data_IF_722225412363
#
_entry.id   IF_722225412363
#
_cell.length_a   1.000
_cell.length_b   1.000
_cell.length_c   1.000
_cell.angle_alpha   90.00
_cell.angle_beta   90.00
_cell.angle_gamma   90.00
#
_symmetry.space_group_name_H-M   'P 1'
#
loop_
_entity.id
_entity.type
_entity.pdbx_description
1 polymer ?
#
# COMPACT_ATOMS: atom_id res chain seq x y z
N UNK A 1 -19.29 -0.34 -10.25
CA UNK A 1 -19.47 -1.37 -9.62
C UNK A 1 -19.23 -0.71 -7.71
N UNK A 2 -19.54 -1.38 -6.78
CA UNK A 2 -19.38 -1.20 -5.67
C UNK A 2 -18.45 -2.59 -5.10
N UNK A 3 -17.37 -2.33 -5.37
CA UNK A 3 -16.21 -3.17 -5.15
C UNK A 3 -15.66 -2.68 -3.87
N UNK A 4 -14.71 -3.48 -3.56
CA UNK A 4 -13.75 -3.60 -1.99
C UNK A 4 -12.59 -3.79 -2.41
N UNK A 5 -11.31 -3.51 -1.54
CA UNK A 5 -10.08 -4.02 -1.46
C UNK A 5 -9.77 -4.73 -0.34
N UNK A 6 -9.62 -5.47 -0.01
CA UNK A 6 -9.58 -6.34 0.89
C UNK A 6 -8.52 -6.72 1.77
N UNK A 7 -7.46 -5.88 2.61
CA UNK A 7 -5.82 -6.67 3.30
C UNK A 7 -5.89 -7.65 4.30
N UNK A 8 -5.84 -8.54 3.81
CA UNK A 8 -5.66 -9.42 4.81
C UNK A 8 -4.46 -9.85 5.82
N UNK A 9 -4.55 -9.63 6.85
CA UNK A 9 -3.51 -9.78 7.89
C UNK A 9 -3.43 -10.57 8.70
N UNK A 10 -2.78 -11.75 8.72
CA UNK A 10 -3.36 -12.74 9.73
C UNK A 10 -2.14 -12.96 10.77
N UNK A 11 -1.56 -12.28 10.78
CA UNK A 11 -0.59 -11.95 11.94
C UNK A 11 0.63 -10.81 11.91
N UNK A 12 0.99 -10.23 12.75
CA UNK A 12 1.58 -8.93 13.11
C UNK A 12 3.12 -9.72 13.20
N UNK A 13 3.46 -11.08 13.53
CA UNK A 13 4.80 -11.36 13.76
C UNK A 13 6.23 -10.49 12.29
N UNK A 14 6.70 -10.22 12.81
CA UNK A 14 8.20 -9.77 11.71
C UNK A 14 8.82 -10.20 11.86
N UNK A 15 10.21 -10.81 11.51
CA UNK A 15 11.27 -10.58 11.94
C UNK A 15 12.24 -9.50 11.28
N UNK A 16 11.53 -8.08 11.21
CA UNK A 16 12.28 -6.83 10.69
C UNK A 16 11.95 -6.06 11.95
N UNK A 17 12.74 -4.93 11.93
CA UNK A 17 12.50 -4.08 12.95
C UNK A 17 12.88 -2.68 12.44
N UNK A 18 12.05 -2.50 11.40
CA UNK A 18 12.09 -1.06 10.60
C UNK A 18 11.59 0.24 11.11
N UNK A 19 12.77 1.11 11.39
CA UNK A 19 11.66 1.98 12.46
C UNK A 19 10.99 2.95 12.21
N UNK A 20 10.39 3.07 11.10
CA UNK A 20 9.73 3.82 10.89
C UNK A 20 8.34 2.42 10.44
N UNK A 21 7.74 1.29 10.99
CA UNK A 21 7.22 0.70 11.33
C UNK A 21 5.97 0.83 11.73
N UNK A 22 4.82 0.75 11.48
CA UNK A 22 3.26 1.26 12.15
C UNK A 22 2.67 0.26 13.34
N UNK A 23 3.79 -0.78 13.38
CA UNK A 23 3.40 -2.63 14.24
C UNK A 23 4.22 -1.64 15.40
N UNK A 24 3.48 -2.00 16.57
CA UNK A 24 4.72 -1.81 17.80
C UNK A 24 5.49 -3.11 18.21
N UNK A 25 6.38 -2.73 18.99
CA UNK A 25 7.65 -3.85 18.96
C UNK A 25 6.84 -5.54 19.54
N UNK A 26 5.92 -5.34 20.44
CA UNK A 26 5.30 -6.26 21.34
C UNK A 26 4.26 -6.95 20.01
N UNK A 27 3.35 -6.39 19.32
CA UNK A 27 2.80 -6.55 17.83
C UNK A 27 3.92 -7.65 16.90
N UNK A 28 5.15 -7.08 16.72
CA UNK A 28 6.11 -7.74 15.83
C UNK A 28 6.60 -8.90 16.11
N UNK A 29 6.06 -8.91 17.91
CA UNK A 29 7.12 -10.58 18.40
C UNK A 29 5.88 -11.07 18.64
N UNK A 30 4.76 -10.65 18.33
CA UNK A 30 3.21 -11.67 18.88
C UNK A 30 3.07 -13.43 17.80
N UNK A 31 2.93 -14.00 18.26
CA UNK A 31 3.13 -15.29 17.44
C UNK A 31 1.16 -15.87 17.30
N UNK A 32 0.74 -14.61 17.16
CA UNK A 32 -0.87 -15.20 17.17
C UNK A 32 -1.24 -15.32 16.29
N UNK A 33 -2.13 -16.10 15.58
CA UNK A 33 -2.62 -16.29 14.30
C UNK A 33 -4.16 -16.05 13.95
N UNK A 34 -4.88 -15.33 13.10
CA UNK A 34 -6.16 -15.12 13.15
C UNK A 34 -6.50 -16.49 12.78
N UNK A 35 -7.64 -16.72 13.11
CA UNK A 35 -8.18 -18.63 12.81
C UNK A 35 -8.98 -18.13 11.63
N UNK A 36 -8.35 -19.28 10.16
CA UNK A 36 -9.31 -18.90 9.10
C UNK A 36 -10.58 -18.92 9.09
N UNK A 37 -11.24 -19.53 9.97
CA UNK A 37 -12.75 -19.54 10.46
C UNK A 37 -13.17 -17.73 10.42
N UNK A 38 -12.63 -17.51 11.32
CA UNK A 38 -12.55 -15.84 11.48
C UNK A 38 -12.38 -14.87 10.02
N UNK A 39 -11.49 -15.23 9.30
CA UNK A 39 -11.27 -14.59 8.46
C UNK A 39 -12.39 -15.22 6.71
N UNK A 40 -12.60 -16.13 6.92
CA UNK A 40 -13.83 -16.74 6.15
C UNK A 40 -14.91 -15.89 6.68
N UNK A 41 -15.70 -16.16 8.05
CA UNK A 41 -16.62 -15.32 8.65
C UNK A 41 -16.77 -13.61 8.04
N UNK A 42 -15.41 -12.75 8.22
CA UNK A 42 -15.46 -11.57 7.48
C UNK A 42 -15.58 -11.19 6.24
N UNK A 43 -15.00 -12.01 5.43
CA UNK A 43 -15.13 -12.30 3.47
C UNK A 43 -16.48 -12.29 3.81
N UNK A 44 -17.13 -13.58 4.47
CA UNK A 44 -18.43 -13.81 4.32
C UNK A 44 -19.14 -12.98 3.96
N UNK A 45 -19.09 -11.77 5.38
CA UNK A 45 -19.97 -10.88 5.68
C UNK A 45 -19.86 -9.39 4.62
N UNK A 46 -18.65 -9.40 4.21
CA UNK A 46 -18.00 -8.24 3.53
C UNK A 46 -18.72 -8.41 1.51
N UNK A 47 -19.08 -9.73 1.41
CA UNK A 47 -19.74 -10.28 0.16
C UNK A 47 -20.88 -9.95 0.14
N UNK A 48 -21.54 -9.76 1.40
CA UNK A 48 -23.25 -9.49 1.02
C UNK A 48 -23.06 -7.81 0.86
N UNK A 49 -22.41 -7.49 0.42
CA UNK A 49 -22.92 -6.14 0.84
C UNK A 49 -22.12 -5.56 -0.70
N UNK A 50 -20.50 -5.80 -0.87
CA UNK A 50 -20.02 -5.52 -1.89
C UNK A 50 -19.14 -6.72 -2.57
N UNK A 51 -18.95 -6.57 -4.06
CA UNK A 51 -17.81 -7.81 -4.24
C UNK A 51 -16.23 -7.11 -3.87
N UNK A 52 -15.70 -8.29 -3.91
CA UNK A 52 -14.39 -7.91 -3.29
C UNK A 52 -13.42 -8.33 -4.59
N UNK A 53 -12.28 -7.07 -4.70
CA UNK A 53 -11.83 -6.78 -6.52
C UNK A 53 -10.70 -7.37 -6.45
N UNK A 54 -9.57 -7.15 -5.15
CA UNK A 54 -8.18 -7.71 -4.82
C UNK A 54 -8.44 -7.98 -3.21
N UNK A 55 -7.29 -8.85 -3.05
CA UNK A 55 -7.39 -9.78 -1.76
C UNK A 55 -5.86 -9.63 -1.66
N UNK A 56 -5.21 -8.83 -0.81
CA UNK A 56 -4.12 -8.64 -0.48
C UNK A 56 -3.72 -8.81 0.56
N UNK A 57 -2.58 -10.35 0.69
CA UNK A 57 -2.45 -10.90 2.05
C UNK A 57 -0.95 -10.07 2.41
N UNK A 58 -1.04 -9.89 3.31
CA UNK A 58 -0.07 -9.02 4.34
C UNK A 58 -0.08 -9.14 5.77
N UNK A 59 0.78 -8.26 6.55
CA UNK A 59 1.17 -8.70 8.02
C UNK A 59 2.16 -7.94 8.45
N UNK A 60 2.32 -8.65 9.74
CA UNK A 60 3.92 -8.52 9.44
C UNK A 60 4.92 -8.77 8.94
N UNK A 61 5.18 -10.26 8.62
CA UNK A 61 6.04 -10.42 7.83
C UNK A 61 5.41 -12.02 6.90
N UNK A 62 5.11 -12.30 5.91
CA UNK A 62 4.09 -13.34 5.46
C UNK A 62 5.15 -14.62 5.29
N UNK A 63 6.31 -14.69 4.89
CA UNK A 63 7.22 -15.37 4.52
C UNK A 63 6.89 -16.83 5.80
N UNK A 64 6.73 -15.44 7.01
CA UNK A 64 6.72 -16.47 8.71
C UNK A 64 5.73 -16.82 8.66
N UNK A 65 4.90 -16.90 8.09
CA UNK A 65 3.49 -17.86 8.25
C UNK A 65 4.15 -19.50 8.02
N UNK A 66 3.09 -20.32 8.64
CA UNK A 66 3.39 -22.14 9.13
C UNK A 66 3.18 -22.46 7.92
N UNK A 67 3.59 -23.59 7.52
CA UNK A 67 3.02 -23.81 6.11
C UNK A 67 2.11 -24.64 5.54
N UNK A 68 1.41 -25.42 7.19
CA UNK A 68 0.13 -25.93 6.99
C UNK A 68 -0.99 -24.59 7.00
N UNK A 69 -0.66 -23.16 7.56
CA UNK A 69 -1.57 -22.85 7.93
C UNK A 69 -1.69 -21.87 5.93
N UNK A 70 -0.99 -22.03 5.47
CA UNK A 70 -0.57 -21.22 3.89
C UNK A 70 -1.30 -22.18 3.12
N UNK A 71 -0.93 -23.42 3.68
CA UNK A 71 -1.90 -24.98 2.45
C UNK A 71 -3.08 -24.36 2.53
N UNK A 72 -4.08 -24.07 3.71
CA UNK A 72 -5.05 -23.69 4.00
C UNK A 72 -5.83 -22.12 3.66
N UNK A 73 -5.08 -21.50 3.84
CA UNK A 73 -5.33 -19.90 3.93
C UNK A 73 -5.70 -19.52 2.13
N UNK A 74 -4.63 -19.83 1.45
CA UNK A 74 -4.58 -19.75 -0.02
C UNK A 74 -5.81 -20.15 -0.83
N UNK A 75 -6.29 -21.06 -0.76
CA UNK A 75 -7.00 -21.75 -1.41
C UNK A 75 -8.36 -20.68 -0.66
N UNK A 76 -8.28 -20.53 0.64
CA UNK A 76 -9.77 -19.70 0.88
C UNK A 76 -9.56 -18.46 0.41
N UNK A 77 -8.73 -18.01 0.13
CA UNK A 77 -8.87 -16.26 -0.24
C UNK A 77 -8.85 -16.38 -1.48
N UNK A 78 -8.41 -17.21 -2.77
CA UNK A 78 -8.89 -17.06 -3.71
C UNK A 78 -10.50 -17.93 -4.20
N UNK A 79 -11.02 -18.59 -3.31
CA UNK A 79 -12.18 -18.77 -4.12
C UNK A 79 -13.16 -17.40 -4.13
N UNK A 80 -12.63 -16.44 -3.22
CA UNK A 80 -13.31 -14.79 -2.85
C UNK A 80 -12.88 -13.94 -3.80
N UNK A 81 -12.08 -14.41 -4.38
CA UNK A 81 -11.45 -13.33 -5.13
C UNK A 81 -10.13 -13.47 -6.50
N UNK A 82 -10.18 -13.39 -7.40
CA UNK A 82 -9.45 -13.79 -8.61
C UNK A 82 -8.17 -12.89 -8.57
N UNK A 83 -7.80 -11.85 -7.95
CA UNK A 83 -7.34 -10.69 -7.99
C UNK A 83 -6.13 -10.98 -6.43
N UNK A 84 -5.27 -11.65 -7.01
CA UNK A 84 -4.55 -11.72 -5.44
C UNK A 84 -3.11 -11.68 -5.22
N UNK A 85 -2.45 -10.44 -4.36
CA UNK A 85 -1.67 -10.03 -4.00
C UNK A 85 -0.89 -10.57 -2.52
N UNK A 86 0.68 -10.80 -2.51
CA UNK A 86 0.84 -11.52 -1.75
C UNK A 86 2.08 -10.14 -1.42
N UNK A 87 2.26 -9.62 -0.58
CA UNK A 87 2.72 -8.22 0.27
C UNK A 87 4.21 -8.62 1.23
N UNK A 88 5.17 -9.44 1.36
CA UNK A 88 6.97 -9.47 1.66
C UNK A 88 7.74 -8.70 1.70
N UNK A 89 8.73 -8.44 2.91
CA UNK A 89 9.56 -7.69 3.12
C UNK A 89 10.78 -9.12 2.71
N UNK A 90 10.38 -10.22 1.52
CA UNK A 90 11.36 -11.01 1.50
C UNK A 90 12.45 -11.18 1.62
N UNK A 91 12.33 -10.82 2.97
CA UNK A 91 13.52 -11.52 4.04
C UNK A 91 14.07 -12.75 3.41
N UNK A 92 13.14 -14.00 3.19
CA UNK A 92 13.49 -15.39 2.62
C UNK A 92 11.93 -15.58 1.85
N UNK A 93 12.79 -15.87 0.83
CA UNK A 93 12.02 -16.77 -0.44
C UNK A 93 10.82 -17.60 -0.11
N UNK A 94 9.74 -18.17 -0.52
CA UNK A 94 9.19 -19.42 -0.16
C UNK A 94 8.64 -19.92 -1.73
N UNK A 95 8.67 -21.30 -1.53
CA UNK A 95 8.08 -21.93 -2.71
C UNK A 95 7.02 -21.19 -2.96
N UNK A 96 5.67 -20.86 -2.37
CA UNK A 96 4.82 -20.59 -2.49
C UNK A 96 4.58 -19.49 -3.56
N UNK A 97 5.70 -18.10 -2.97
CA UNK A 97 6.16 -17.13 -4.06
C UNK A 97 6.02 -17.49 -6.05
N UNK A 98 6.13 -18.92 -6.03
CA UNK A 98 6.43 -18.94 -7.33
C UNK A 98 4.92 -19.44 -8.03
N UNK A 99 3.86 -18.98 -6.94
CA UNK A 99 2.55 -19.48 -7.71
C UNK A 99 2.14 -18.84 -8.78
N UNK A 100 1.53 -19.24 -9.87
CA UNK A 100 1.26 -17.91 -10.64
C UNK A 100 -0.31 -17.33 -10.68
N UNK A 101 -0.63 -17.60 -9.81
CA UNK A 101 -2.20 -16.88 -9.18
C UNK A 101 -1.59 -15.75 -8.20
N UNK A 102 -0.78 -15.71 -7.85
CA UNK A 102 0.17 -14.64 -6.79
C UNK A 102 0.76 -13.66 -7.83
N UNK A 103 0.02 -12.03 -7.56
CA UNK A 103 0.90 -11.43 -7.70
C UNK A 103 2.03 -11.08 -6.35
N UNK A 104 3.11 -11.12 -6.71
CA UNK A 104 4.34 -10.50 -5.69
C UNK A 104 4.36 -9.51 -5.70
N UNK A 105 4.28 -8.44 -4.44
CA UNK A 105 4.35 -7.49 -3.98
C UNK A 105 5.47 -7.22 -3.01
N UNK A 106 6.44 -6.61 -3.22
CA UNK A 106 7.38 -6.36 -2.06
C UNK A 106 8.34 -5.22 -1.62
N UNK A 107 8.00 -5.11 -0.58
CA UNK A 107 8.41 -4.11 0.37
C UNK A 107 10.23 -3.23 0.32
N UNK A 108 10.50 -2.70 -0.70
CA UNK A 108 11.80 -2.83 -0.58
C UNK A 108 12.42 -1.17 -0.52
N UNK A 109 12.81 -0.39 0.37
CA UNK A 109 13.11 0.71 0.60
C UNK A 109 14.57 1.25 1.22
N UNK A 110 15.13 0.81 -0.05
CA UNK A 110 16.67 0.98 -0.16
C UNK A 110 17.11 0.85 1.19
N UNK A 111 18.08 1.95 1.47
CA UNK A 111 19.01 1.72 3.20
C UNK A 111 18.38 2.03 4.56
N UNK A 112 16.86 2.39 3.89
CA UNK A 112 15.60 2.71 4.98
C UNK A 112 15.39 1.42 5.35
N UNK A 113 15.60 0.64 4.98
CA UNK A 113 15.07 -0.92 5.49
C UNK A 113 16.41 -2.04 6.13
N UNK A 114 16.00 -2.09 7.39
CA UNK A 114 17.11 -3.67 7.54
C UNK A 114 17.32 -4.44 6.45
N UNK A 115 18.42 -5.00 6.77
CA UNK A 115 18.62 -6.26 5.44
C UNK A 115 18.69 -5.77 4.01
N UNK A 116 18.68 -4.66 3.79
CA UNK A 116 17.86 -3.84 2.62
C UNK A 116 19.19 -4.61 1.09
N UNK A 117 20.28 -4.91 1.64
CA UNK A 117 21.29 -5.52 0.80
C UNK A 117 21.50 -7.44 0.57
N UNK A 118 20.55 -7.77 1.72
CA UNK A 118 20.04 -9.31 1.25
C UNK A 118 18.58 -8.96 0.64
N UNK A 119 17.95 -8.23 0.81
CA UNK A 119 16.76 -8.46 0.24
C UNK A 119 16.82 -7.97 -1.50
N UNK A 120 18.08 -7.22 -1.57
CA UNK A 120 18.08 -6.96 -2.82
C UNK A 120 18.81 -8.39 -4.24
N UNK A 121 19.45 -9.13 -2.81
CA UNK A 121 20.28 -10.55 -3.66
C UNK A 121 18.97 -11.44 -3.54
N UNK A 122 17.69 -11.47 -2.61
CA UNK A 122 16.65 -12.11 -3.10
C UNK A 122 15.40 -11.57 -4.51
N UNK A 123 15.70 -10.04 -4.30
CA UNK A 123 15.39 -9.81 -5.88
C UNK A 123 16.04 -10.42 -7.50
N UNK A 124 16.88 -10.27 -7.21
CA UNK A 124 18.20 -10.70 -8.23
C UNK A 124 18.14 -12.34 -8.46
N UNK A 125 17.31 -13.20 -7.10
CA UNK A 125 17.49 -14.37 -6.99
C UNK A 125 15.71 -14.78 -7.80
N UNK A 126 14.87 -13.58 -7.79
CA UNK A 126 13.49 -13.80 -8.17
C UNK A 126 13.89 -13.61 -9.75
N UNK A 127 14.44 -12.50 -10.28
CA UNK A 127 14.87 -12.01 -11.31
C UNK A 127 15.56 -13.58 -12.25
N UNK A 128 16.66 -13.95 -11.66
CA UNK A 128 17.20 -15.71 -12.38
C UNK A 128 16.12 -16.21 -12.38
N UNK A 129 15.46 -16.51 -11.65
CA UNK A 129 14.10 -17.56 -12.17
C UNK A 129 12.91 -17.28 -12.69
N UNK A 130 13.00 -15.98 -13.42
CA UNK A 130 12.00 -15.35 -14.24
C UNK A 130 11.12 -14.96 -13.68
N UNK A 131 11.02 -14.57 -12.63
CA UNK A 131 9.89 -14.11 -11.08
C UNK A 131 9.52 -12.26 -11.15
N UNK A 132 8.29 -12.60 -12.16
CA UNK A 132 7.52 -11.16 -11.97
C UNK A 132 7.57 -10.67 -10.91
N UNK A 133 7.92 -9.50 -10.38
CA UNK A 133 6.84 -8.97 -9.12
C UNK A 133 7.02 -7.33 -9.10
N UNK A 134 5.99 -6.55 -8.47
CA UNK A 134 5.99 -5.30 -8.43
C UNK A 134 6.93 -4.75 -6.85
N UNK A 135 7.31 -3.77 -6.94
CA UNK A 135 7.71 -3.45 -5.66
C UNK A 135 6.98 -1.91 -5.02
N UNK A 136 6.70 -1.82 -3.91
CA UNK A 136 6.74 -1.15 -2.93
C UNK A 136 7.25 -0.28 -2.49
N UNK A 137 7.48 1.05 -2.34
CA UNK A 137 8.56 2.12 -1.95
C UNK A 137 7.95 2.70 -0.60
N UNK A 138 8.33 2.66 0.84
CA UNK A 138 7.55 3.56 1.01
C UNK A 138 8.13 5.04 1.25
N UNK A 139 7.97 5.90 0.91
CA UNK A 139 8.70 7.48 1.47
C UNK A 139 8.85 7.75 2.48
N UNK A 140 9.79 7.47 3.42
CA UNK A 140 10.11 8.09 4.53
C UNK A 140 10.89 9.25 4.59
N UNK A 141 11.25 9.85 5.48
CA UNK A 141 11.93 11.41 5.84
C UNK A 141 13.83 10.88 4.92
N UNK A 142 13.84 9.68 5.07
CA UNK A 142 15.23 9.34 5.23
C UNK A 142 15.39 8.98 3.07
N UNK A 143 14.62 8.25 2.82
CA UNK A 143 13.59 8.45 1.47
C UNK A 143 14.46 9.66 0.31
N UNK A 144 13.34 10.96 0.77
CA UNK A 144 13.44 12.05 0.45
C UNK A 144 14.79 12.49 0.28
N UNK A 145 15.94 12.25 1.13
CA UNK A 145 17.23 12.46 0.67
C UNK A 145 18.28 11.86 -0.10
N UNK A 146 17.38 11.14 -0.31
CA UNK A 146 18.23 9.79 -1.66
C UNK A 146 18.55 10.63 -3.12
N UNK A 147 19.22 10.25 -3.75
CA UNK A 147 19.24 10.19 -4.95
C UNK A 147 18.51 9.79 -6.62
N UNK A 148 17.59 10.04 -7.04
CA UNK A 148 16.43 9.32 -7.19
C UNK A 148 17.24 8.31 -8.68
N UNK A 149 18.04 9.10 -9.80
CA UNK A 149 18.71 8.47 -10.68
C UNK A 149 19.80 7.24 -9.92
N UNK A 150 20.15 6.88 -8.97
CA UNK A 150 20.88 6.03 -8.09
C UNK A 150 19.79 5.21 -7.95
N UNK A 151 18.69 5.39 -7.28
CA UNK A 151 17.65 4.39 -7.40
C UNK A 151 16.45 4.26 -8.54
N UNK A 152 16.46 4.77 -9.37
CA UNK A 152 16.09 4.05 -10.63
C UNK A 152 16.92 3.44 -11.69
N UNK A 153 18.42 3.85 -11.38
CA UNK A 153 19.45 3.06 -12.48
C UNK A 153 19.81 1.88 -11.65
N UNK A 154 19.46 1.42 -9.84
CA UNK A 154 19.23 -0.21 -9.18
C UNK A 154 18.23 -0.39 -9.25
N UNK A 155 17.19 -0.07 -10.13
CA UNK A 155 16.05 -1.02 -9.64
C UNK A 155 16.08 -1.28 -11.28
N UNK A 156 16.76 -0.32 -12.13
CA UNK A 156 16.35 -0.98 -13.48
C UNK A 156 17.60 -2.36 -14.03
N UNK A 157 18.28 -2.97 -13.09
CA UNK A 157 18.75 -4.04 -12.53
C UNK A 157 17.51 -5.39 -12.88
N UNK A 158 16.55 -5.66 -12.40
CA UNK A 158 15.55 -6.22 -11.83
C UNK A 158 14.93 -6.03 -13.10
N UNK A 159 15.08 -6.74 -14.31
CA UNK A 159 14.59 -7.25 -15.44
C UNK A 159 13.31 -7.60 -15.88
N UNK A 160 13.11 -8.75 -13.81
CA UNK A 160 11.50 -8.60 -14.23
C UNK A 160 10.08 -8.33 -13.35
N UNK A 161 10.88 -6.81 -13.26
CA UNK A 161 9.94 -5.85 -12.07
C UNK A 161 8.90 -5.64 -13.41
N UNK A 162 7.64 -5.33 -12.67
CA UNK A 162 6.61 -5.11 -13.59
C UNK A 162 6.22 -3.84 -13.31
N UNK A 163 6.68 -3.24 -12.28
CA UNK A 163 6.20 -2.01 -11.32
C UNK A 163 6.72 -1.72 -10.23
N UNK A 164 7.12 -0.07 -10.07
CA UNK A 164 7.77 0.30 -8.64
C UNK A 164 6.58 1.43 -8.50
N UNK A 165 6.01 1.18 -7.10
CA UNK A 165 5.18 2.19 -6.52
C UNK A 165 5.70 3.18 -5.16
N UNK A 166 5.49 4.34 -5.60
CA UNK A 166 6.23 5.14 -4.35
C UNK A 166 5.16 5.56 -3.24
N UNK A 167 4.95 4.96 -2.06
CA UNK A 167 3.91 5.64 -1.42
C UNK A 167 4.05 6.48 -0.40
N UNK A 168 3.21 7.76 -0.08
CA UNK A 168 3.46 8.10 1.22
C UNK A 168 3.82 7.46 2.20
N UNK A 169 4.52 8.10 3.17
CA UNK A 169 4.53 7.68 4.41
C UNK A 169 3.97 8.88 5.88
N UNK A 170 3.48 8.07 6.67
CA UNK A 170 2.56 9.12 7.63
C UNK A 170 2.65 8.91 8.96
N UNK A 171 3.27 10.08 10.08
CA UNK A 171 2.88 9.54 11.37
C UNK A 171 1.79 8.41 11.98
N UNK A 172 2.53 7.35 12.47
CA UNK A 172 1.54 6.72 13.59
C UNK A 172 1.84 5.66 14.37
N UNK A 173 1.20 5.04 15.20
CA UNK A 173 0.93 4.69 16.63
C UNK A 173 2.48 4.41 17.46
N UNK A 174 3.32 3.71 15.92
CA UNK A 174 4.76 3.22 16.52
C UNK A 174 5.87 4.61 16.49
N UNK A 175 5.86 5.43 15.77
CA UNK A 175 6.97 6.72 15.19
C UNK A 175 5.78 7.95 15.04
N UNK A 176 6.87 9.56 15.17
CA UNK A 176 6.56 10.43 14.97
C UNK A 176 6.97 11.10 13.93
N UNK A 177 7.84 9.87 12.82
CA UNK A 177 8.71 10.94 11.86
C UNK A 177 6.72 11.60 10.60
N UNK A 178 7.44 12.50 10.33
CA UNK A 178 6.75 13.17 9.21
C UNK A 178 7.60 14.08 8.17
N UNK A 179 7.07 14.32 6.95
CA UNK A 179 7.39 15.22 6.37
C UNK A 179 6.17 15.83 5.84
N UNK A 180 6.61 17.21 4.66
CA UNK A 180 5.83 17.75 3.98
C UNK A 180 4.54 16.97 3.35
N UNK A 181 3.73 17.19 2.99
CA UNK A 181 3.38 16.74 1.52
C UNK A 181 3.48 17.01 0.11
N UNK A 182 4.25 18.22 0.50
CA UNK A 182 4.59 18.87 -0.66
C UNK A 182 6.33 18.13 -1.05
N UNK A 183 7.04 18.03 0.24
CA UNK A 183 8.46 17.49 -0.54
C UNK A 183 8.12 15.86 -0.96
N UNK A 184 6.95 15.34 -0.68
CA UNK A 184 6.74 14.10 -1.03
C UNK A 184 6.71 14.09 -2.71
N UNK A 185 5.58 14.79 -2.85
CA UNK A 185 4.89 15.76 -4.45
C UNK A 185 6.35 15.66 -4.82
N UNK A 186 7.16 16.31 -4.63
CA UNK A 186 8.86 17.05 -5.06
C UNK A 186 9.75 16.02 -5.07
N UNK A 187 9.77 14.75 -4.63
CA UNK A 187 10.23 13.73 -4.73
C UNK A 187 9.87 13.01 -5.64
N UNK A 188 8.10 12.67 -5.53
CA UNK A 188 7.66 12.10 -6.59
C UNK A 188 8.21 12.42 -8.33
N UNK A 189 7.98 13.52 -8.64
CA UNK A 189 8.44 14.43 -9.39
C UNK A 189 9.91 13.81 -10.28
N UNK A 190 10.65 13.96 -9.26
CA UNK A 190 12.42 13.66 -9.36
C UNK A 190 12.51 11.65 -9.43
N UNK A 191 11.32 11.41 -9.30
CA UNK A 191 11.61 9.69 -8.92
C UNK A 191 10.98 9.23 -10.14
N UNK A 192 10.01 9.98 -10.96
CA UNK A 192 9.07 9.70 -11.67
C UNK A 192 9.96 9.72 -12.97
N UNK A 193 10.57 10.80 -13.41
CA UNK A 193 11.96 11.53 -14.09
C UNK A 193 12.85 10.90 -13.95
N UNK A 194 13.35 10.24 -13.23
CA UNK A 194 14.67 9.35 -13.06
C UNK A 194 14.45 7.39 -13.61
N UNK A 195 13.00 7.07 -13.23
CA UNK A 195 12.15 6.21 -13.31
C UNK A 195 12.03 6.02 -15.06
N UNK A 196 11.49 6.99 -15.91
CA UNK A 196 11.69 7.26 -17.14
C UNK A 196 12.77 7.16 -17.74
N UNK A 197 14.04 7.59 -17.39
CA UNK A 197 15.19 7.93 -17.63
C UNK A 197 15.96 6.57 -17.90
N UNK A 198 15.75 5.63 -16.93
CA UNK A 198 16.10 4.34 -16.44
C UNK A 198 15.45 3.13 -17.44
N UNK A 199 14.24 3.48 -17.97
CA UNK A 199 13.12 2.41 -18.58
C UNK A 199 12.72 1.74 -17.27
N UNK A 200 12.48 2.15 -15.76
CA UNK A 200 11.60 1.69 -14.98
C UNK A 200 10.04 2.30 -15.00
N UNK A 201 9.44 0.70 -14.93
CA UNK A 201 8.01 0.82 -14.62
C UNK A 201 7.28 1.67 -13.92
N UNK A 202 6.68 2.64 -13.24
CA UNK A 202 6.54 3.31 -12.55
C UNK A 202 5.54 3.43 -12.42
N UNK A 203 4.58 2.79 -10.84
CA UNK A 203 3.07 2.89 -10.87
C UNK A 203 2.84 4.55 -10.50
N UNK A 204 3.42 5.33 -10.07
CA UNK A 204 3.09 6.83 -9.33
C UNK A 204 2.75 7.19 -11.23
N UNK A 205 3.75 7.53 -12.56
CA UNK A 205 2.86 7.97 -13.46
C UNK A 205 2.05 7.35 -13.99
N UNK A 206 1.73 6.33 -14.53
CA UNK A 206 0.21 5.61 -14.59
C UNK A 206 -1.09 6.24 -13.79
N UNK A 207 -1.42 6.71 -12.80
CA UNK A 207 -1.88 6.98 -11.90
C UNK A 207 -1.82 8.66 -12.03
N UNK A 208 -0.94 9.35 -12.39
CA UNK A 208 -1.31 10.56 -12.69
C UNK A 208 -1.96 10.67 -14.27
N UNK A 209 -1.32 10.02 -14.75
CA UNK A 209 -2.23 9.73 -16.26
C UNK A 209 -3.89 9.37 -15.75
N UNK A 210 -4.19 8.26 -15.25
CA UNK A 210 -5.47 8.21 -14.90
C UNK A 210 -6.54 9.25 -14.32
N UNK A 211 -5.23 9.89 -13.76
CA UNK A 211 -6.09 10.79 -12.74
C UNK A 211 -6.67 12.29 -13.98
N UNK A 212 -5.46 12.41 -14.72
CA UNK A 212 -5.37 13.65 -15.61
C UNK A 212 -6.24 13.37 -16.49
N UNK A 213 -6.95 12.08 -17.16
CA UNK A 213 -7.54 11.12 -17.89
C UNK A 213 -8.96 11.60 -17.34
N UNK A 214 -9.09 11.63 -16.28
CA UNK A 214 -10.72 11.50 -15.28
C UNK A 214 -10.98 10.81 -14.89
N UNK A 215 -10.16 9.51 -14.77
CA UNK A 215 -10.83 8.28 -13.89
C UNK A 215 -11.14 8.93 -12.13
N UNK A 216 -11.86 8.65 -11.97
CA UNK A 216 -12.71 8.63 -10.72
C UNK A 216 -12.44 7.70 -9.59
N UNK A 217 -11.78 7.75 -7.92
CA UNK A 217 -11.79 6.87 -6.96
C UNK A 217 -12.90 7.23 -6.02
N UNK A 218 -13.03 6.21 -5.30
CA UNK A 218 -13.90 6.28 -3.73
C UNK A 218 -12.61 6.07 -3.06
N UNK A 219 -12.17 7.04 -2.33
CA UNK A 219 -11.35 7.65 -1.02
C UNK A 219 -11.46 6.25 -0.24
N UNK A 220 -12.83 5.74 0.53
CA UNK A 220 -13.17 5.85 1.33
C UNK A 220 -13.47 3.62 1.34
N UNK A 221 -13.63 3.06 0.37
CA UNK A 221 -13.49 1.51 0.42
C UNK A 221 -12.53 1.16 -0.54
N UNK A 222 -11.44 1.93 -0.64
CA UNK A 222 -10.30 0.65 -0.87
C UNK A 222 -8.92 0.27 0.36
N UNK A 223 -9.37 0.16 0.93
CA UNK A 223 -8.21 -0.28 2.20
C UNK A 223 -9.03 -0.75 3.66
N UNK A 224 -9.97 -1.47 3.40
CA UNK A 224 -10.10 -2.96 4.46
C UNK A 224 -9.54 -3.59 4.92
N UNK A 225 -8.98 -3.57 6.13
CA UNK A 225 -8.76 -4.63 6.68
C UNK A 225 -9.12 -6.09 7.65
N UNK A 226 -9.07 -7.15 7.55
CA UNK A 226 -8.90 -8.43 7.91
C UNK A 226 -7.79 -8.24 9.05
N UNK A 227 -7.69 -8.60 10.43
CA UNK A 227 -6.62 -8.30 11.17
C UNK A 227 -6.64 -9.38 12.55
N UNK A 228 -5.64 -9.90 13.28
CA UNK A 228 -5.62 -10.35 14.53
C UNK A 228 -6.49 -9.18 15.18
N UNK A 229 -6.71 -7.96 15.43
CA UNK A 229 -7.72 -7.45 16.05
C UNK A 229 -9.26 -7.09 15.72
N UNK A 230 -9.39 -7.77 14.72
CA UNK A 230 -10.46 -7.52 13.33
C UNK A 230 -10.71 -6.78 12.37
N UNK A 231 -11.78 -6.45 12.38
CA UNK A 231 -12.18 -5.37 10.98
C UNK A 231 -11.75 -3.83 11.08
N UNK A 232 -11.27 -3.38 10.32
CA UNK A 232 -10.24 -2.20 10.61
C UNK A 232 -10.42 -1.26 8.88
N UNK A 233 -10.27 0.01 9.31
CA UNK A 233 -9.92 0.48 7.91
C UNK A 233 -8.37 1.62 8.58
N UNK A 234 -7.64 1.89 7.93
CA UNK A 234 -6.42 3.25 8.29
C UNK A 234 -6.80 4.37 8.77
N UNK A 235 -5.99 4.37 9.67
CA UNK A 235 -6.75 6.32 10.46
C UNK A 235 -5.51 6.80 11.04
N UNK A 236 -5.12 7.44 10.23
CA UNK A 236 -4.28 8.50 10.07
C UNK A 236 -4.72 9.61 10.77
N UNK A 237 -4.99 9.54 12.63
CA UNK A 237 -4.99 10.29 13.21
C UNK A 237 -3.88 10.85 13.85
N UNK A 238 -3.44 12.08 13.00
CA UNK A 238 -2.27 12.89 13.11
C UNK A 238 -1.74 12.97 14.71
N UNK A 239 -2.74 12.97 15.72
CA UNK A 239 -2.52 12.79 16.94
C UNK A 239 -1.67 11.31 17.23
N UNK A 240 -1.46 10.27 16.07
CA UNK A 240 -0.55 9.66 16.63
C UNK A 240 -0.84 8.24 17.52
N UNK A 241 -1.75 7.95 17.58
CA UNK A 241 -2.72 7.40 18.74
C UNK A 241 -3.62 6.02 18.58
N UNK A 242 -3.53 5.97 17.27
CA UNK A 242 -4.68 4.60 16.54
C UNK A 242 -4.26 5.14 15.15
N UNK A 243 -3.62 3.71 14.31
CA UNK A 243 -3.19 3.62 13.30
C UNK A 243 -4.27 2.70 12.30
N UNK A 244 -5.39 2.13 13.45
CA UNK A 244 -5.94 0.95 12.58
C UNK A 244 -7.84 1.82 13.26
N UNK A 245 -9.05 2.43 12.52
CA UNK A 245 -9.68 2.45 13.66
C UNK A 245 -10.75 1.13 13.44
N UNK A 246 -10.69 0.19 14.10
CA UNK A 246 -11.78 -1.38 14.56
C UNK A 246 -13.37 -0.61 14.35
N UNK A 247 -13.73 -1.75 13.75
CA UNK A 247 -15.53 -1.63 13.30
C UNK A 247 -15.58 -3.27 13.94
N UNK A 248 -17.25 -3.03 14.48
CA UNK A 248 -17.69 -4.20 14.75
C UNK A 248 -18.23 -4.99 13.89
N UNK A 249 -18.76 -4.65 12.60
CA UNK A 249 -18.77 -5.37 11.56
C UNK A 249 -19.04 -4.42 10.47
N UNK A 250 -18.91 -4.76 8.76
CA UNK A 250 -19.11 -4.23 8.00
C UNK A 250 -19.78 -2.89 7.17
N UNK A 251 -21.22 -2.84 7.57
CA UNK A 251 -21.83 -1.82 7.60
C UNK A 251 -21.55 -0.85 8.20
N UNK A 252 -21.18 -0.75 9.20
CA UNK A 252 -20.56 0.13 10.22
C UNK A 252 -18.97 1.06 9.63
N UNK A 253 -18.42 -0.08 8.75
CA UNK A 253 -17.81 0.42 8.07
C UNK A 253 -18.34 1.57 7.07
N UNK A 254 -18.99 0.81 6.51
CA UNK A 254 -20.00 1.61 4.89
C UNK A 254 -20.50 3.09 5.40
N UNK A 255 -21.02 2.65 6.88
CA UNK A 255 -21.74 4.20 7.16
C UNK A 255 -20.47 5.05 7.71
N UNK A 256 -19.62 4.86 8.16
CA UNK A 256 -18.60 5.62 8.50
C UNK A 256 -17.57 6.27 7.25
N UNK A 257 -17.69 5.25 6.31
CA UNK A 257 -16.94 5.88 4.86
C UNK A 257 -18.02 6.98 4.17
N UNK A 258 -19.29 7.02 4.23
CA UNK A 258 -20.50 7.94 4.09
C UNK A 258 -20.02 8.99 4.55
N UNK A 259 -19.81 9.42 5.85
CA UNK A 259 -19.41 10.35 6.67
C UNK A 259 -18.60 11.45 5.92
N UNK A 260 -17.02 10.11 5.93
CA UNK A 260 -15.81 10.57 5.38
C UNK A 260 -16.22 11.36 4.21
N UNK A 261 -16.63 10.71 3.34
CA UNK A 261 -16.85 11.35 1.67
C UNK A 261 -17.40 12.90 2.29
N UNK A 262 -18.76 12.90 3.00
CA UNK A 262 -19.28 14.22 3.09
C UNK A 262 -18.17 15.04 4.07
N UNK A 263 -16.97 15.01 5.15
CA UNK A 263 -16.24 15.41 5.59
C UNK A 263 -15.02 16.06 4.02
N UNK A 264 -14.59 14.94 3.34
CA UNK A 264 -13.79 15.83 2.61
C UNK A 264 -14.71 16.61 1.55
N UNK A 265 -15.98 16.65 1.01
CA UNK A 265 -16.34 17.45 0.45
C UNK A 265 -16.48 19.24 0.72
N UNK A 266 -16.29 18.84 2.14
CA UNK A 266 -16.42 20.32 3.01
C UNK A 266 -15.24 20.41 3.07
N UNK A 267 -14.04 19.88 3.00
CA UNK A 267 -12.77 20.22 3.12
C UNK A 267 -12.26 21.04 2.28
N UNK A 268 -10.59 21.11 2.17
CA UNK A 268 -10.04 21.83 0.94
C UNK A 268 -10.30 21.35 -0.43
N UNK A 269 -10.69 19.53 -0.34
CA UNK A 269 -10.98 18.82 -1.28
C UNK A 269 -12.28 19.32 -2.26
N UNK A 270 -12.92 19.94 -1.48
CA UNK A 270 -14.58 19.98 -2.15
C UNK A 270 -14.51 21.24 -3.39
N UNK A 271 -13.59 22.09 -2.93
CA UNK A 271 -12.96 23.38 -4.31
C UNK A 271 -11.80 23.00 -4.92
N UNK A 272 -11.32 21.60 -4.93
CA UNK A 272 -10.29 21.29 -5.63
C UNK A 272 -10.60 20.63 -7.12
N UNK A 273 -9.63 20.81 -8.12
CA UNK A 273 -10.05 20.77 -9.65
C UNK A 273 -9.65 19.03 -9.68
N UNK A 274 -9.08 18.85 -8.51
CA UNK A 274 -8.72 17.06 -8.89
C UNK A 274 -9.78 16.04 -7.88
N UNK A 275 -10.76 16.60 -7.66
CA UNK A 275 -11.19 16.02 -6.34
C UNK A 275 -12.19 14.32 -7.09
N UNK A 276 -12.11 13.58 -6.34
CA UNK A 276 -12.40 12.19 -6.91
C UNK A 276 -11.14 11.54 -8.00
N UNK A 277 -10.36 12.37 -8.64
CA UNK A 277 -9.51 12.15 -9.36
C UNK A 277 -7.86 12.09 -8.68
N UNK A 278 -7.84 12.70 -7.50
CA UNK A 278 -7.04 12.55 -6.88
C UNK A 278 -6.51 10.98 -6.04
N UNK A 279 -5.56 10.25 -6.25
CA UNK A 279 -5.20 8.99 -6.51
C UNK A 279 -4.48 8.83 -5.46
N UNK A 280 -4.71 9.34 -3.74
CA UNK A 280 -4.00 9.33 -3.03
C UNK A 280 -5.01 7.93 -2.24
N UNK A 281 -4.45 6.86 -1.69
CA UNK A 281 -4.54 5.91 -0.83
C UNK A 281 -5.38 6.44 -0.11
N UNK A 282 -4.43 7.58 1.17
CA UNK A 282 -5.10 8.16 2.50
C UNK A 282 -5.61 9.40 2.22
N UNK A 283 -6.32 9.91 1.24
CA UNK A 283 -7.07 10.92 1.25
C UNK A 283 -8.18 11.25 2.22
N UNK A 284 -9.38 10.11 2.20
CA UNK A 284 -10.17 9.72 3.19
C UNK A 284 -9.84 9.41 5.54
N UNK A 285 -8.38 9.41 4.73
CA UNK A 285 -8.02 9.18 6.46
C UNK A 285 -7.30 10.03 6.64
N UNK A 286 -6.34 11.09 5.92
CA UNK A 286 -6.11 12.30 6.53
C UNK A 286 -6.98 13.33 7.14
N UNK A 287 -6.91 13.45 8.36
CA UNK A 287 -7.53 14.08 8.81
C UNK A 287 -7.64 15.74 8.70
N UNK A 288 -6.32 16.29 8.30
CA UNK A 288 -6.30 17.78 8.38
C UNK A 288 -6.05 18.49 7.12
N UNK A 289 -6.85 17.83 6.44
CA UNK A 289 -7.54 18.75 5.53
C UNK A 289 -7.89 20.48 5.12
N UNK A 290 -8.13 20.57 6.56
CA UNK A 290 -8.31 21.96 6.62
C UNK A 290 -7.28 22.81 6.31
N UNK A 291 -6.13 22.31 6.31
CA UNK A 291 -4.62 22.93 6.40
C UNK A 291 -3.93 23.02 5.01
N UNK A 292 -5.09 22.63 4.43
CA UNK A 292 -4.53 22.90 2.78
C UNK A 292 -4.31 21.25 1.95
N UNK A 293 -3.47 20.94 1.31
CA UNK A 293 -3.40 19.74 0.26
C UNK A 293 -2.92 18.65 1.12
N UNK A 294 -3.37 17.25 1.26
CA UNK A 294 -2.27 16.40 2.23
C UNK A 294 -2.65 15.19 1.20
N UNK A 295 -2.48 15.71 -0.73
CA UNK A 295 -2.49 15.04 -1.51
C UNK A 295 -1.91 15.09 -2.41
N UNK A 296 -1.75 14.72 -3.97
CA UNK A 296 -1.01 14.91 -5.26
C UNK A 296 -1.55 16.38 -6.10
N UNK A 297 -2.22 17.17 -5.33
CA UNK A 297 -2.46 18.37 -6.60
C UNK A 297 -1.26 19.23 -7.00
N UNK A 298 -0.17 19.25 -6.88
CA UNK A 298 1.06 19.64 -7.01
C UNK A 298 1.60 18.80 -8.08
N UNK A 299 1.50 17.49 -7.85
CA UNK A 299 1.89 16.95 -8.51
C UNK A 299 1.24 16.34 -10.01
N UNK A 300 0.15 16.68 -9.89
CA UNK A 300 -0.91 16.45 -10.76
C UNK A 300 -1.10 17.94 -12.07
N UNK A 301 -0.50 19.25 -11.19
CA UNK A 301 -0.27 20.55 -11.54
C UNK A 301 0.73 20.40 -12.40
N UNK A 302 1.71 19.58 -11.98
CA UNK A 302 3.16 19.34 -12.37
C UNK A 302 3.23 19.05 -13.69
N UNK A 303 2.31 18.09 -14.12
CA UNK A 303 2.28 17.19 -15.39
C UNK A 303 0.85 17.46 -16.06
N UNK A 304 -0.27 18.34 -15.56
CA UNK A 304 -0.94 18.65 -16.48
C UNK A 304 -0.21 19.74 -17.42
N UNK A 305 0.42 21.04 -16.61
CA UNK A 305 1.56 22.03 -17.59
C UNK A 305 2.35 21.45 -18.14
N UNK A 306 3.08 20.18 -18.07
CA UNK A 306 4.08 19.75 -19.51
C UNK A 306 3.00 18.73 -20.45
N UNK A 307 1.89 18.87 -20.21
CA UNK A 307 0.90 18.71 -21.18
C UNK A 307 1.02 17.02 -21.99
N UNK A 308 1.53 16.49 -20.68
CA UNK A 308 1.55 14.74 -20.94
C UNK A 308 0.44 13.98 -20.82
N UNK A 309 0.44 13.33 -22.02
CA UNK A 309 -0.94 12.41 -22.35
C UNK A 309 -0.34 11.34 -22.48
N UNK A 310 -1.03 9.97 -22.47
CA UNK A 310 -1.27 8.73 -22.17
C UNK A 310 -0.61 8.57 -23.83
N UNK A 311 0.28 8.31 -24.64
CA UNK A 311 0.36 7.48 -25.73
C UNK A 311 -0.03 6.43 -26.40
#
# INVERSE_FOLDING_TARGET
MNTVNVQVNPSYLCNFRCHFCYLTEEQLSSKDLLPLEKIEGYLKEITQYREIDIIDLYGGEISLLPKGYVEELLPLLVSYCNRFNALTNLSTIRDWFYYQFINLCISYDFDAREQHDKVFNNLLELVSNDRSFALNLLVTPHILTLDTDEMAKKLSLLSTLEVVEAKPYSTNQANSFHYSFLDYQDFLIRFIDSCSKYNVPCNNLELVYLALEGETHDYTSSNLFISPTGLAVLDFDLNGREYFRHFPDFPSILKWGEKEEERIKHSFCGSCKYLNRCLTEHLGEVKNLDNGCSGLYHLLEYYENKGIKND
#
